data_IF_089291019884
#
_entry.id   IF_089291019884
#
_cell.length_a   1.000
_cell.length_b   1.000
_cell.length_c   1.000
_cell.angle_alpha   90.00
_cell.angle_beta   90.00
_cell.angle_gamma   90.00
#
_symmetry.space_group_name_H-M   'P 1'
#
loop_
_entity.id
_entity.type
_entity.pdbx_description
1 polymer ?
#
# COMPACT_ATOMS: atom_id res chain seq x y z
N UNK A 1 8.95 -18.30 -12.77
CA UNK A 1 9.91 -18.62 -13.76
C UNK A 1 10.36 -19.96 -13.79
N UNK A 2 10.56 -20.45 -12.67
CA UNK A 2 11.00 -22.54 -12.81
C UNK A 2 9.81 -23.32 -13.68
N UNK A 3 8.41 -22.99 -13.74
CA UNK A 3 7.76 -23.70 -14.67
C UNK A 3 8.12 -23.79 -16.21
N UNK A 4 8.31 -22.23 -16.80
CA UNK A 4 8.95 -21.82 -18.02
C UNK A 4 10.19 -22.89 -18.54
N UNK A 5 10.93 -22.19 -17.75
CA UNK A 5 12.13 -22.89 -17.53
C UNK A 5 12.23 -24.29 -17.79
N UNK A 6 11.22 -25.00 -16.97
CA UNK A 6 11.12 -27.15 -16.94
C UNK A 6 10.70 -27.25 -18.29
N UNK A 7 9.59 -26.27 -18.88
CA UNK A 7 9.06 -27.00 -20.30
C UNK A 7 9.85 -26.29 -21.58
N UNK A 8 10.75 -25.56 -21.20
CA UNK A 8 11.80 -25.53 -22.12
C UNK A 8 12.93 -26.80 -22.15
N UNK A 9 13.49 -26.57 -21.07
CA UNK A 9 14.39 -27.67 -20.77
C UNK A 9 14.04 -29.18 -21.32
N UNK A 10 12.41 -29.53 -21.60
CA UNK A 10 12.05 -30.65 -21.61
C UNK A 10 11.89 -30.96 -23.66
N UNK A 11 12.05 -29.70 -24.00
CA UNK A 11 11.39 -29.36 -25.53
C UNK A 11 12.72 -29.20 -26.48
N UNK A 12 13.94 -28.47 -25.98
CA UNK A 12 14.39 -27.62 -26.93
C UNK A 12 15.75 -27.41 -25.96
N UNK A 13 17.05 -27.40 -26.29
CA UNK A 13 18.60 -26.43 -25.83
C UNK A 13 18.98 -25.98 -26.60
N UNK A 14 19.64 -24.96 -26.13
CA UNK A 14 20.49 -23.89 -26.71
C UNK A 14 21.70 -23.23 -25.85
N UNK A 15 22.22 -22.89 -26.01
CA UNK A 15 23.58 -21.85 -24.97
C UNK A 15 22.48 -20.85 -24.32
N UNK A 16 22.80 -20.55 -23.01
CA UNK A 16 21.70 -19.54 -22.34
C UNK A 16 20.40 -19.34 -22.74
N UNK A 17 19.56 -20.71 -23.00
CA UNK A 17 18.13 -20.80 -22.86
C UNK A 17 17.74 -20.43 -21.62
N UNK A 18 17.74 -20.31 -20.60
CA UNK A 18 17.45 -19.92 -19.33
C UNK A 18 17.36 -18.36 -19.12
N UNK A 19 18.31 -17.79 -19.67
CA UNK A 19 18.54 -16.12 -19.75
C UNK A 19 17.68 -15.42 -20.41
N UNK A 20 17.70 -16.17 -21.95
CA UNK A 20 16.79 -15.80 -23.03
C UNK A 20 15.18 -16.02 -22.62
N UNK A 21 14.81 -17.24 -22.02
CA UNK A 21 13.33 -16.88 -21.11
C UNK A 21 13.14 -15.96 -20.13
N UNK A 22 14.34 -15.82 -19.42
CA UNK A 22 14.08 -14.77 -18.24
C UNK A 22 13.91 -13.29 -18.72
N UNK A 23 14.45 -12.83 -19.84
CA UNK A 23 14.48 -11.76 -20.68
C UNK A 23 13.14 -11.84 -21.14
N UNK A 24 12.33 -12.47 -22.25
CA UNK A 24 11.33 -12.90 -22.71
C UNK A 24 9.81 -12.32 -21.47
N UNK A 25 10.16 -13.38 -20.65
CA UNK A 25 9.39 -12.84 -19.45
C UNK A 25 9.37 -11.95 -18.65
N UNK A 26 10.46 -10.94 -18.37
CA UNK A 26 10.56 -9.81 -17.75
C UNK A 26 10.07 -8.77 -18.95
N UNK A 27 10.28 -8.54 -19.96
CA UNK A 27 9.58 -7.98 -21.10
C UNK A 27 8.28 -7.99 -21.31
N UNK A 28 7.40 -9.31 -20.62
CA UNK A 28 5.55 -9.81 -21.39
C UNK A 28 5.06 -8.74 -20.43
N UNK A 29 4.72 -7.55 -20.49
CA UNK A 29 3.56 -6.75 -20.40
C UNK A 29 2.75 -7.26 -19.45
N UNK A 30 2.29 -8.29 -19.98
CA UNK A 30 1.12 -8.90 -19.22
C UNK A 30 1.44 -9.78 -17.95
N UNK A 31 2.74 -10.45 -18.32
CA UNK A 31 3.49 -11.06 -17.12
C UNK A 31 3.90 -10.06 -15.95
N UNK A 32 4.26 -8.35 -16.28
CA UNK A 32 4.42 -7.71 -15.38
C UNK A 32 3.16 -7.28 -14.89
N UNK A 33 1.98 -6.97 -15.24
CA UNK A 33 1.10 -6.49 -14.19
C UNK A 33 0.27 -7.42 -13.66
N UNK A 34 0.40 -8.69 -14.01
CA UNK A 34 0.19 -9.74 -13.30
C UNK A 34 1.15 -10.12 -12.30
N UNK A 35 2.71 -9.62 -12.31
CA UNK A 35 3.15 -10.01 -11.23
C UNK A 35 2.86 -10.06 -9.96
N UNK A 36 3.51 -11.28 -8.97
CA UNK A 36 2.82 -10.22 -7.32
C UNK A 36 4.03 -9.16 -6.99
N UNK A 37 3.41 -8.39 -6.00
CA UNK A 37 4.05 -7.60 -5.09
C UNK A 37 5.16 -7.79 -4.73
N UNK A 38 6.29 -6.55 -4.66
CA UNK A 38 7.30 -7.24 -4.08
C UNK A 38 6.71 -7.30 -2.47
N UNK A 39 7.66 -8.11 -1.37
CA UNK A 39 7.06 -8.48 -0.28
C UNK A 39 7.15 -6.72 0.29
N UNK A 40 6.02 -6.35 0.87
CA UNK A 40 6.02 -5.24 1.66
C UNK A 40 7.27 -4.19 2.61
N UNK A 41 7.97 -3.68 2.22
CA UNK A 41 8.95 -2.96 2.76
C UNK A 41 8.69 -3.11 4.41
N UNK A 42 9.31 -2.93 5.44
CA UNK A 42 9.49 -2.93 6.27
C UNK A 42 8.60 -1.40 6.62
N UNK A 43 7.69 -1.26 7.53
CA UNK A 43 7.02 -0.07 7.80
C UNK A 43 8.42 0.66 8.67
N UNK A 44 8.76 1.55 8.45
CA UNK A 44 9.81 2.52 9.00
C UNK A 44 8.74 2.90 10.23
N UNK A 45 9.35 2.69 11.40
CA UNK A 45 8.54 3.38 12.71
C UNK A 45 8.81 4.94 12.93
N UNK A 46 7.32 4.87 12.93
CA UNK A 46 7.45 6.88 13.28
C UNK A 46 8.51 7.41 14.71
N UNK A 47 9.38 8.05 14.88
CA UNK A 47 9.53 8.61 15.97
C UNK A 47 8.83 8.44 16.98
N UNK A 48 9.26 8.55 17.92
CA UNK A 48 8.10 8.52 19.35
C UNK A 48 7.94 10.12 19.56
N UNK A 49 6.85 11.22 19.98
CA UNK A 49 6.95 12.13 20.21
C UNK A 49 7.76 12.51 21.93
N UNK A 50 8.18 13.22 21.89
CA UNK A 50 8.81 13.66 23.48
C UNK A 50 7.69 14.26 24.26
N UNK A 51 6.79 15.12 23.64
CA UNK A 51 6.19 16.01 24.69
C UNK A 51 4.72 15.87 23.75
N UNK A 52 3.51 16.32 24.91
CA UNK A 52 2.30 16.77 24.35
C UNK A 52 2.30 17.61 23.53
N UNK A 53 1.20 17.28 22.23
CA UNK A 53 1.01 18.06 21.12
C UNK A 53 2.36 18.39 19.97
N UNK A 54 2.87 17.39 20.18
CA UNK A 54 4.11 17.31 19.08
C UNK A 54 4.06 16.92 17.79
N UNK A 55 3.09 15.80 18.26
CA UNK A 55 2.74 15.13 17.01
C UNK A 55 1.18 15.04 16.85
N UNK A 56 0.37 15.37 15.90
CA UNK A 56 -0.89 15.32 16.47
C UNK A 56 -1.69 14.39 14.64
N UNK A 57 -1.89 13.31 15.02
CA UNK A 57 -2.35 12.77 14.13
C UNK A 57 -4.43 12.91 13.51
N UNK A 58 -4.26 13.42 12.43
CA UNK A 58 -5.80 14.19 11.79
C UNK A 58 -6.47 13.31 10.99
N UNK A 59 -7.51 12.74 11.25
CA UNK A 59 -8.26 12.05 10.13
C UNK A 59 -9.75 12.71 10.41
N UNK A 60 -10.78 12.14 9.29
CA UNK A 60 -12.14 12.65 9.27
C UNK A 60 -13.13 11.46 9.33
N UNK A 61 -13.67 11.50 9.96
CA UNK A 61 -15.11 10.48 10.43
C UNK A 61 -16.47 11.24 9.12
N UNK A 62 -16.31 10.99 7.98
CA UNK A 62 -17.14 11.19 7.25
C UNK A 62 -18.61 10.36 7.58
N UNK A 63 -19.94 11.08 7.39
CA UNK A 63 -21.00 10.72 7.69
C UNK A 63 -21.09 9.73 8.78
N UNK A 64 -20.05 9.58 9.53
CA UNK A 64 -20.81 8.62 11.27
C UNK A 64 -22.09 9.46 11.59
N UNK A 65 -23.23 8.75 11.64
CA UNK A 65 -24.09 9.55 12.41
C UNK A 65 -24.73 11.22 11.57
N UNK A 66 -24.25 10.72 11.30
CA UNK A 66 -24.95 11.84 9.99
C UNK A 66 -24.69 13.09 10.25
N UNK A 67 -23.61 13.33 10.60
CA UNK A 67 -22.33 14.17 10.62
C UNK A 67 -20.81 14.00 10.23
N UNK A 68 -20.14 14.99 9.95
CA UNK A 68 -18.71 14.53 9.53
C UNK A 68 -17.71 14.94 10.96
N UNK A 69 -16.91 14.59 11.74
CA UNK A 69 -16.18 15.09 12.08
C UNK A 69 -14.61 14.86 12.26
N UNK A 70 -14.09 16.21 12.71
CA UNK A 70 -12.77 15.94 12.73
C UNK A 70 -12.06 15.53 13.66
N UNK A 71 -11.22 14.24 13.55
CA UNK A 71 -11.16 13.52 14.47
C UNK A 71 -8.90 13.64 14.98
N UNK A 72 -8.84 14.41 16.07
CA UNK A 72 -7.40 15.09 16.16
C UNK A 72 -7.07 14.22 17.33
N UNK A 73 -6.03 13.49 17.04
CA UNK A 73 -5.43 12.60 18.32
C UNK A 73 -3.81 13.25 18.56
N UNK A 74 -3.44 13.62 19.98
CA UNK A 74 -2.21 13.79 20.15
C UNK A 74 -1.28 12.44 20.73
N UNK A 75 -0.02 12.52 19.33
CA UNK A 75 0.86 11.05 19.35
C UNK A 75 1.27 10.39 20.87
N UNK A 76 1.34 11.77 21.58
CA UNK A 76 1.92 11.20 22.71
C UNK A 76 1.40 10.88 24.01
N UNK A 77 0.51 11.80 23.83
CA UNK A 77 -0.60 11.53 25.14
C UNK A 77 -1.69 10.53 25.02
N UNK A 78 -1.81 9.98 23.51
CA UNK A 78 -3.28 9.66 22.98
C UNK A 78 -4.77 10.74 23.28
N UNK A 79 -4.83 11.45 23.64
CA UNK A 79 -5.75 12.32 24.23
C UNK A 79 -6.31 12.26 22.87
N UNK A 80 -7.41 12.38 22.84
CA UNK A 80 -8.42 12.62 21.39
C UNK A 80 -9.16 14.05 21.55
N UNK A 81 -8.83 14.50 20.68
CA UNK A 81 -10.04 15.82 20.30
C UNK A 81 -10.86 16.35 19.16
N UNK A 82 -12.20 15.97 19.35
CA UNK A 82 -13.43 15.72 17.92
C UNK A 82 -13.79 17.00 18.23
N UNK A 83 -13.74 17.49 17.03
CA UNK A 83 -15.01 18.37 16.20
C UNK A 83 -16.10 18.25 15.14
N UNK A 84 -17.03 19.02 15.81
CA UNK A 84 -17.95 18.16 14.46
C UNK A 84 -17.80 19.92 13.54
N UNK A 85 -17.72 18.98 11.90
CA UNK A 85 -17.85 19.80 10.98
C UNK A 85 -19.12 20.51 10.13
N UNK A 86 -19.74 21.35 10.77
CA UNK A 86 -20.85 21.93 10.61
C UNK A 86 -20.91 22.29 8.80
N UNK A 87 -20.32 21.59 7.71
CA UNK A 87 -20.40 21.53 6.48
C UNK A 87 -21.16 20.42 5.84
N UNK A 88 -22.44 21.31 5.92
CA UNK A 88 -23.33 20.42 4.47
C UNK A 88 -22.81 19.90 2.93
N UNK A 89 -22.63 18.85 3.04
CA UNK A 89 -22.42 17.94 2.00
C UNK A 89 -23.78 17.20 1.54
N UNK A 90 -23.71 17.73 0.72
CA UNK A 90 -24.90 16.89 -0.31
C UNK A 90 -24.74 15.40 -0.53
N UNK A 91 -25.61 14.70 0.13
CA UNK A 91 -25.14 12.83 0.24
C UNK A 91 -25.13 12.60 -1.42
N UNK A 92 -24.15 12.46 -2.00
CA UNK A 92 -23.42 11.74 -3.33
C UNK A 92 -23.81 10.60 -2.92
N UNK A 93 -24.94 9.92 -3.55
CA UNK A 93 -25.86 9.39 -4.16
C UNK A 93 -25.28 8.30 -4.92
#
# INVERSE_FOLDING_TARGET
MQRMKQLARSAVYWPRTDTDIEDIARHCAACNEHQRLPPEQPSHPWITPEKPWSRIHIDHAINFRGHNWLVMVDAFSKYPSIHINEGYYPQIG
#
